data_IF_115587707539
#
_entry.id   IF_115587707539
#
_cell.length_a   1.000
_cell.length_b   1.000
_cell.length_c   1.000
_cell.angle_alpha   90.00
_cell.angle_beta   90.00
_cell.angle_gamma   90.00
#
_symmetry.space_group_name_H-M   'P 1'
#
loop_
_entity.id
_entity.type
_entity.pdbx_description
1 polymer ?
#
# COMPACT_ATOMS: atom_id res chain seq x y z
N UNK A 1 -3.49 12.90 14.33
CA UNK A 1 -3.52 14.19 15.32
C UNK A 1 -4.58 14.50 15.07
N UNK A 2 -5.19 14.28 15.67
CA UNK A 2 -6.69 14.88 16.07
C UNK A 2 -7.31 15.52 16.85
N UNK A 3 -5.80 16.81 17.47
CA UNK A 3 -6.09 17.79 18.54
C UNK A 3 -5.55 19.11 18.08
N UNK A 4 -4.93 18.98 17.24
CA UNK A 4 -3.81 20.54 16.40
C UNK A 4 -4.98 21.12 15.43
N UNK A 5 -5.17 22.50 15.66
CA UNK A 5 -5.62 23.61 14.66
C UNK A 5 -5.15 22.85 13.26
N UNK A 6 -5.56 23.53 11.88
CA UNK A 6 -5.18 23.39 11.07
C UNK A 6 -3.72 23.98 10.57
N UNK A 7 -3.78 25.42 11.43
CA UNK A 7 -2.04 26.10 11.37
C UNK A 7 -1.51 25.40 12.18
N UNK A 8 -1.17 24.98 13.24
CA UNK A 8 -0.66 24.80 14.21
C UNK A 8 -0.10 23.01 13.57
N UNK A 9 -0.56 22.55 12.52
CA UNK A 9 -0.40 20.98 12.16
C UNK A 9 0.47 21.68 11.50
N UNK A 10 0.16 22.84 10.07
CA UNK A 10 1.60 23.18 9.30
C UNK A 10 2.75 23.86 9.96
N UNK A 11 2.62 24.45 11.10
CA UNK A 11 3.83 24.92 11.94
C UNK A 11 4.47 23.44 12.20
N UNK A 12 4.11 22.74 13.04
CA UNK A 12 4.62 21.58 13.24
C UNK A 12 4.87 20.24 12.55
N UNK A 13 4.62 20.47 10.73
CA UNK A 13 4.98 19.99 9.58
C UNK A 13 6.50 20.68 9.23
N UNK A 14 6.33 21.92 9.20
CA UNK A 14 7.43 22.88 8.78
C UNK A 14 8.33 22.72 9.70
N UNK A 15 8.08 22.72 10.77
CA UNK A 15 9.81 22.73 11.96
C UNK A 15 10.00 21.22 10.91
N UNK A 16 9.22 20.22 11.54
CA UNK A 16 9.74 18.45 11.18
C UNK A 16 10.70 18.40 10.23
N UNK A 17 10.23 19.32 9.04
CA UNK A 17 10.95 19.23 8.23
C UNK A 17 12.54 20.04 8.03
N UNK A 18 12.67 21.06 8.38
CA UNK A 18 13.71 21.54 8.98
C UNK A 18 14.86 21.05 9.64
N UNK A 19 14.12 20.10 10.88
CA UNK A 19 15.13 19.61 11.49
C UNK A 19 15.67 18.16 11.29
N UNK A 20 15.04 17.78 9.90
CA UNK A 20 15.75 16.73 9.10
C UNK A 20 16.40 17.43 8.15
N UNK A 21 16.11 17.79 7.53
CA UNK A 21 17.04 18.42 6.36
C UNK A 21 18.51 19.20 6.84
N UNK A 22 18.53 19.37 7.72
CA UNK A 22 19.51 20.29 8.69
C UNK A 22 20.89 19.85 8.86
N UNK A 23 20.91 18.30 8.60
CA UNK A 23 21.89 17.38 8.51
C UNK A 23 22.31 17.03 7.08
N UNK A 24 21.62 17.48 6.41
CA UNK A 24 21.67 17.42 4.65
C UNK A 24 22.10 18.47 3.80
N UNK A 25 22.29 18.43 2.77
CA UNK A 25 22.68 19.92 1.84
C UNK A 25 22.58 19.69 0.63
N UNK A 26 22.27 20.56 -0.77
CA UNK A 26 22.31 20.79 -1.73
C UNK A 26 20.60 19.66 -2.53
N UNK A 27 19.97 20.33 -1.24
CA UNK A 27 18.38 19.31 -1.74
C UNK A 27 17.33 19.91 -2.37
N UNK A 28 16.85 19.99 -3.26
CA UNK A 28 15.19 21.15 -3.91
C UNK A 28 14.32 20.61 -2.82
N UNK A 29 13.50 21.96 -1.97
CA UNK A 29 12.78 21.44 -0.60
C UNK A 29 11.67 22.11 -1.96
N UNK A 30 9.95 21.53 -1.90
CA UNK A 30 9.01 22.19 -2.56
C UNK A 30 7.91 22.17 -1.28
N UNK A 31 7.68 23.78 -1.32
CA UNK A 31 6.54 23.75 -0.55
C UNK A 31 5.18 24.54 -1.23
N UNK A 32 4.40 24.02 -0.94
CA UNK A 32 2.89 24.18 -1.48
C UNK A 32 2.15 24.81 -1.06
N UNK A 33 2.14 26.37 -0.85
CA UNK A 33 1.17 27.05 0.27
C UNK A 33 1.48 27.10 1.64
N UNK A 34 3.27 27.83 1.67
CA UNK A 34 3.50 27.45 3.14
C UNK A 34 2.46 28.37 4.33
N UNK A 35 1.88 29.32 3.84
CA UNK A 35 1.48 30.35 4.30
C UNK A 35 0.04 30.39 4.90
N UNK A 36 -0.66 29.13 3.61
CA UNK A 36 -2.29 29.01 3.91
C UNK A 36 -2.67 28.88 5.42
N UNK A 37 -3.96 29.72 5.92
CA UNK A 37 -4.41 29.04 7.43
C UNK A 37 -3.16 29.16 8.49
N UNK A 38 -2.37 30.22 8.35
CA UNK A 38 -1.63 30.23 9.42
C UNK A 38 -1.85 31.73 9.62
N UNK A 39 -1.60 32.15 11.21
CA UNK A 39 -2.03 33.48 11.61
C UNK A 39 -0.99 34.61 11.10
N UNK A 40 -1.15 35.96 10.90
CA UNK A 40 0.24 36.30 10.34
C UNK A 40 0.97 36.60 11.59
N UNK A 41 0.61 36.35 12.99
CA UNK A 41 2.17 36.29 13.71
C UNK A 41 3.27 35.41 14.16
N UNK A 42 2.82 34.55 12.82
CA UNK A 42 3.34 33.16 12.59
C UNK A 42 4.11 33.25 11.38
N UNK A 43 4.00 34.31 10.53
CA UNK A 43 4.73 34.62 9.02
C UNK A 43 5.90 34.87 9.37
N UNK A 44 6.49 36.20 10.04
CA UNK A 44 7.83 36.38 10.13
C UNK A 44 8.55 34.94 10.83
N UNK A 45 8.10 34.05 11.51
CA UNK A 45 8.29 32.93 12.09
C UNK A 45 9.10 32.08 10.63
N UNK A 46 8.12 31.56 9.77
CA UNK A 46 8.38 30.50 8.93
C UNK A 46 9.09 31.53 8.24
N UNK A 47 9.08 32.85 7.85
CA UNK A 47 10.28 33.18 6.61
C UNK A 47 11.90 33.54 7.60
N UNK A 48 12.15 33.28 8.44
CA UNK A 48 13.24 33.30 8.91
C UNK A 48 13.61 31.77 9.32
N UNK A 49 12.71 31.16 9.01
CA UNK A 49 13.24 29.57 8.92
C UNK A 49 13.11 29.67 7.49
N UNK A 50 12.66 29.84 6.21
CA UNK A 50 12.89 29.54 4.98
C UNK A 50 14.43 30.05 4.75
N UNK A 51 14.55 31.47 5.54
CA UNK A 51 16.19 31.99 5.00
C UNK A 51 17.12 30.83 6.15
N UNK A 52 16.91 30.54 6.60
CA UNK A 52 18.11 29.40 7.46
C UNK A 52 18.33 28.39 6.43
N UNK A 53 17.09 27.63 5.89
CA UNK A 53 17.06 26.90 4.89
C UNK A 53 17.52 26.74 3.63
N UNK A 54 17.40 28.29 2.98
CA UNK A 54 18.43 28.51 1.71
C UNK A 54 19.08 28.65 1.95
N UNK A 55 20.32 28.55 2.81
CA UNK A 55 21.72 28.64 3.18
C UNK A 55 21.93 27.20 2.62
N UNK A 56 21.14 26.78 2.55
CA UNK A 56 22.02 24.85 2.41
C UNK A 56 21.20 24.10 1.48
N UNK A 57 20.08 24.89 1.20
CA UNK A 57 19.31 23.66 0.27
C UNK A 57 18.56 24.62 -0.81
N UNK A 58 17.93 24.19 -1.52
CA UNK A 58 17.60 25.08 -3.19
C UNK A 58 16.31 24.55 -2.71
N UNK A 59 15.03 26.07 -2.36
CA UNK A 59 13.95 26.34 -2.14
C UNK A 59 12.54 26.70 -3.15
N UNK A 60 11.59 25.94 -3.50
CA UNK A 60 10.41 26.03 -4.54
C UNK A 60 9.45 26.30 -3.37
N UNK A 61 9.03 27.22 -4.05
CA UNK A 61 7.85 27.55 -3.31
C UNK A 61 6.59 27.79 -4.35
N UNK A 62 5.53 27.30 -3.81
CA UNK A 62 4.40 27.80 -4.80
C UNK A 62 3.54 28.51 -3.67
N UNK A 63 2.94 29.25 -4.28
CA UNK A 63 2.09 30.35 -3.13
C UNK A 63 1.15 31.19 -3.97
N UNK A 64 -0.02 31.61 -3.78
CA UNK A 64 -0.79 32.61 -3.73
C UNK A 64 -0.78 33.77 -3.15
N UNK A 65 -0.56 33.49 -2.08
CA UNK A 65 -0.35 34.13 -0.82
C UNK A 65 0.97 34.83 -0.34
N UNK A 66 0.92 36.06 0.35
CA UNK A 66 2.13 36.70 0.39
C UNK A 66 3.19 37.57 -0.15
N UNK A 67 2.77 37.21 -1.25
CA UNK A 67 3.52 37.16 -2.48
C UNK A 67 4.54 38.05 -2.59
N UNK A 68 4.18 39.42 -2.19
CA UNK A 68 5.01 40.51 -2.43
C UNK A 68 6.68 40.43 -1.23
N UNK A 69 5.84 39.59 -0.25
CA UNK A 69 7.33 39.54 1.03
C UNK A 69 7.94 38.28 0.37
N UNK A 70 7.24 37.62 -0.30
CA UNK A 70 8.28 36.17 -0.75
C UNK A 70 8.97 36.51 -2.37
N UNK A 71 8.50 37.81 -3.16
CA UNK A 71 9.69 38.24 -4.33
C UNK A 71 10.77 38.61 -3.62
N UNK A 72 10.59 39.54 -2.38
CA UNK A 72 12.06 39.96 -1.71
C UNK A 72 13.14 39.39 -1.25
N UNK A 73 12.60 38.08 -1.09
CA UNK A 73 13.39 36.83 -0.67
C UNK A 73 14.04 35.77 -2.14
N UNK A 74 13.25 36.08 -2.65
CA UNK A 74 13.59 34.95 -3.71
C UNK A 74 14.41 35.30 -5.14
N UNK A 75 15.26 34.42 -5.14
CA UNK A 75 16.48 34.55 -6.30
C UNK A 75 16.13 34.64 -7.58
N UNK A 76 14.99 33.86 -7.87
CA UNK A 76 14.13 33.49 -8.61
C UNK A 76 12.55 33.35 -8.87
N UNK A 77 12.33 34.53 -9.94
CA UNK A 77 10.38 34.28 -9.86
C UNK A 77 9.93 33.73 -10.87
N UNK A 78 8.74 32.65 -10.96
CA UNK A 78 8.07 32.22 -11.99
C UNK A 78 6.71 32.20 -11.79
N UNK A 79 6.23 32.87 -12.50
CA UNK A 79 4.77 33.24 -12.63
C UNK A 79 3.80 32.57 -13.85
N UNK A 80 2.86 31.95 -13.35
CA UNK A 80 2.14 31.38 -14.34
C UNK A 80 0.31 32.14 -14.33
N UNK A 81 0.41 32.13 -15.41
CA UNK A 81 -0.97 32.75 -15.64
C UNK A 81 -2.36 31.70 -15.42
N UNK A 82 -2.79 32.48 -15.31
CA UNK A 82 -4.57 31.61 -15.02
C UNK A 82 -5.27 31.21 -16.03
N UNK A 83 -4.97 31.88 -17.20
CA UNK A 83 -5.38 31.76 -18.73
C UNK A 83 -4.88 31.00 -19.63
N UNK A 84 -3.55 31.49 -19.92
CA UNK A 84 -2.59 30.25 -20.41
C UNK A 84 -1.41 29.09 -19.43
N UNK A 85 -1.55 28.05 -18.82
CA UNK A 85 -0.97 27.09 -18.35
C UNK A 85 -0.25 26.50 -18.94
N UNK A 86 0.37 26.35 -20.43
CA UNK A 86 1.37 26.08 -21.08
C UNK A 86 2.60 27.14 -20.88
N UNK A 87 2.86 27.77 -20.73
CA UNK A 87 3.79 28.76 -20.73
C UNK A 87 4.05 29.54 -19.37
N UNK A 88 5.16 29.73 -19.21
CA UNK A 88 5.36 30.68 -17.99
C UNK A 88 6.09 31.85 -18.17
N UNK A 89 6.05 32.61 -17.08
CA UNK A 89 7.48 33.81 -16.70
C UNK A 89 8.38 33.86 -16.19
N UNK A 90 9.50 33.61 -16.28
CA UNK A 90 11.00 33.65 -15.49
C UNK A 90 11.21 34.98 -15.50
N UNK A 91 11.56 35.90 -14.35
CA UNK A 91 12.85 37.11 -14.05
C UNK A 91 12.34 37.87 -15.12
N UNK A 92 11.04 38.06 -15.77
CA UNK A 92 11.19 38.72 -16.84
C UNK A 92 11.18 38.15 -18.10
N UNK A 93 11.88 37.25 -18.84
CA UNK A 93 11.42 36.34 -19.80
C UNK A 93 9.97 35.73 -19.85
N UNK A 94 9.18 36.14 -21.34
CA UNK A 94 8.02 35.47 -21.07
C UNK A 94 7.71 34.76 -22.50
N UNK A 95 6.72 33.95 -22.07
CA UNK A 95 6.76 32.78 -23.02
C UNK A 95 7.72 31.32 -23.12
N UNK A 96 7.99 31.37 -22.09
CA UNK A 96 8.51 29.87 -21.36
C UNK A 96 8.09 28.79 -21.58
N UNK A 97 8.23 27.65 -22.07
CA UNK A 97 7.44 26.09 -22.04
C UNK A 97 7.38 25.70 -20.55
N UNK A 98 6.22 25.53 -19.58
CA UNK A 98 6.45 25.39 -18.55
C UNK A 98 7.10 23.92 -18.22
N UNK A 99 7.20 23.27 -19.63
CA UNK A 99 7.24 21.80 -18.78
C UNK A 99 8.78 21.42 -19.25
N UNK A 100 9.35 22.22 -20.30
CA UNK A 100 10.62 23.25 -20.08
C UNK A 100 11.23 23.74 -19.13
N UNK A 101 10.48 24.60 -18.05
CA UNK A 101 10.80 25.07 -16.57
C UNK A 101 10.92 24.22 -15.70
N UNK A 102 9.92 23.10 -15.61
CA UNK A 102 10.18 22.44 -14.28
C UNK A 102 11.57 21.13 -14.92
N UNK A 103 11.65 20.90 -16.00
CA UNK A 103 12.67 19.97 -16.12
C UNK A 103 13.98 20.93 -15.39
N UNK A 104 14.19 21.80 -16.19
CA UNK A 104 15.34 22.88 -15.50
C UNK A 104 15.23 22.95 -14.04
N UNK A 105 14.26 23.43 -13.20
CA UNK A 105 13.77 23.12 -12.07
C UNK A 105 14.76 21.75 -11.39
N UNK A 106 14.19 21.19 -11.89
CA UNK A 106 14.47 18.97 -11.07
C UNK A 106 15.92 18.68 -11.43
N UNK A 107 16.87 19.70 -11.31
CA UNK A 107 17.97 19.13 -11.42
C UNK A 107 18.65 18.54 -10.05
N UNK A 108 19.11 16.91 -10.80
CA UNK A 108 19.81 16.23 -9.51
C UNK A 108 19.13 14.75 -9.87
N UNK A 109 19.44 13.58 -8.66
CA UNK A 109 18.96 12.64 -8.84
C UNK A 109 17.89 12.49 -7.55
N UNK A 110 16.81 11.74 -8.20
CA UNK A 110 15.93 11.41 -6.80
C UNK A 110 16.18 11.32 -5.47
N UNK A 111 16.06 11.76 -4.25
CA UNK A 111 16.49 11.45 -3.42
C UNK A 111 16.17 10.23 -2.72
N UNK A 112 17.29 9.31 -2.56
CA UNK A 112 17.11 8.24 -2.10
C UNK A 112 17.54 7.81 -0.19
N UNK A 113 16.86 8.10 0.67
CA UNK A 113 16.71 7.73 2.00
C UNK A 113 16.96 6.40 2.56
N UNK A 114 17.80 5.95 3.17
CA UNK A 114 18.51 4.40 3.35
C UNK A 114 18.17 4.40 4.24
N UNK A 115 16.77 3.37 4.52
CA UNK A 115 16.30 2.84 5.57
C UNK A 115 17.93 2.29 6.91
N UNK A 116 17.19 2.36 7.85
CA UNK A 116 17.47 2.26 9.21
C UNK A 116 16.79 1.66 10.22
N UNK A 117 18.07 0.82 11.23
CA UNK A 117 17.11 0.14 12.05
C UNK A 117 15.87 0.80 13.40
N UNK A 118 15.86 2.14 13.46
CA UNK A 118 15.37 2.99 14.34
C UNK A 118 13.84 3.09 13.44
N UNK A 119 13.84 2.84 12.19
CA UNK A 119 12.61 2.74 11.29
C UNK A 119 11.64 1.70 11.84
N UNK A 120 12.36 0.39 11.83
CA UNK A 120 11.49 -0.76 12.67
C UNK A 120 11.23 -0.24 13.84
N UNK A 121 12.07 0.17 14.56
CA UNK A 121 11.60 0.18 16.46
C UNK A 121 10.65 1.21 16.41
N UNK A 122 10.42 2.53 15.40
CA UNK A 122 9.53 2.87 15.03
C UNK A 122 8.26 2.20 15.02
N UNK A 123 8.15 1.91 13.86
CA UNK A 123 7.16 1.11 13.54
C UNK A 123 6.45 0.22 14.22
N UNK A 124 7.50 -0.62 15.16
CA UNK A 124 7.23 -1.71 16.48
C UNK A 124 6.32 -0.78 17.16
N UNK A 125 6.57 0.41 17.61
CA UNK A 125 6.34 1.21 18.89
C UNK A 125 4.84 1.75 18.26
N UNK A 126 4.71 2.16 16.75
CA UNK A 126 3.15 2.92 16.65
C UNK A 126 2.47 1.11 16.56
N UNK A 127 2.51 0.38 16.34
CA UNK A 127 1.73 -0.64 15.75
C UNK A 127 1.59 -1.53 17.13
N UNK A 128 1.96 -1.60 18.15
CA UNK A 128 2.34 -2.05 19.63
C UNK A 128 1.94 -1.17 20.64
N UNK A 129 1.77 0.11 20.27
CA UNK A 129 1.24 1.07 21.21
C UNK A 129 -0.46 1.02 21.89
N UNK A 130 -0.61 1.21 22.72
CA UNK A 130 -1.65 1.23 23.91
C UNK A 130 -3.11 1.64 22.62
N UNK A 131 -3.23 2.11 22.28
CA UNK A 131 -4.08 2.32 20.86
C UNK A 131 -4.33 1.84 19.89
N UNK A 132 -3.35 0.61 19.50
CA UNK A 132 -3.49 -0.13 18.53
C UNK A 132 -4.68 -1.07 18.17
N UNK A 133 -5.40 -1.73 17.11
CA UNK A 133 -6.32 -2.11 16.49
C UNK A 133 -6.19 -3.68 16.86
N UNK A 134 -4.75 -4.55 17.10
CA UNK A 134 -4.43 -5.33 17.13
C UNK A 134 -5.07 -5.92 18.96
N UNK A 135 -4.98 -5.07 19.28
CA UNK A 135 -5.58 -5.63 20.62
C UNK A 135 -6.70 -5.57 21.38
N UNK A 136 -7.93 -4.77 20.17
CA UNK A 136 -8.79 -5.11 19.84
C UNK A 136 -9.74 -6.41 19.21
N UNK A 137 -8.57 -6.36 17.90
CA UNK A 137 -9.38 -8.11 17.64
C UNK A 137 -9.21 -9.22 18.16
N UNK A 138 -7.70 -9.14 18.99
CA UNK A 138 -7.81 -10.24 19.47
C UNK A 138 -9.23 -10.49 21.15
N UNK A 139 -9.34 -9.57 21.74
CA UNK A 139 -10.63 -9.13 22.39
C UNK A 139 -11.84 -9.67 21.23
N UNK A 140 -11.96 -9.10 20.20
CA UNK A 140 -12.87 -9.58 19.58
C UNK A 140 -12.95 -11.59 19.10
N UNK A 141 -11.76 -12.05 18.75
CA UNK A 141 -11.89 -13.00 18.30
C UNK A 141 -11.89 -13.90 19.42
N UNK A 142 -11.46 -13.47 21.22
CA UNK A 142 -11.65 -14.22 22.48
C UNK A 142 -13.59 -14.59 22.05
N UNK A 143 -14.07 -13.21 22.52
CA UNK A 143 -15.69 -13.15 22.50
C UNK A 143 -16.24 -14.04 21.25
N UNK A 144 -15.92 -14.10 20.23
CA UNK A 144 -16.54 -14.79 19.21
C UNK A 144 -16.30 -15.86 18.46
N UNK A 145 -15.12 -16.56 19.54
CA UNK A 145 -15.07 -18.45 19.79
C UNK A 145 -15.44 -18.19 20.89
N UNK A 146 -15.27 -18.28 21.89
CA UNK A 146 -16.01 -18.34 22.83
C UNK A 146 -17.72 -18.18 23.21
N UNK A 147 -18.20 -17.46 22.11
CA UNK A 147 -19.71 -17.65 21.93
C UNK A 147 -19.73 -18.84 20.95
N UNK A 148 -18.43 -18.73 19.92
CA UNK A 148 -18.79 -20.46 19.05
C UNK A 148 -18.94 -21.45 20.11
N UNK A 149 -17.52 -21.52 21.04
CA UNK A 149 -17.42 -22.89 21.65
C UNK A 149 -19.12 -22.87 22.58
N UNK A 150 -19.62 -22.38 23.34
CA UNK A 150 -20.86 -22.16 24.17
C UNK A 150 -22.32 -23.00 22.83
N UNK A 151 -22.24 -22.40 22.02
CA UNK A 151 -23.33 -23.17 20.81
C UNK A 151 -23.14 -24.00 20.73
N UNK A 152 -21.80 -24.54 20.23
CA UNK A 152 -21.74 -25.78 19.75
C UNK A 152 -21.07 -27.11 20.44
N UNK A 153 -21.12 -26.75 22.01
CA UNK A 153 -20.24 -27.61 23.06
C UNK A 153 -20.98 -28.75 22.76
N UNK A 154 -20.20 -29.99 22.61
CA UNK A 154 -20.51 -31.24 22.40
C UNK A 154 -21.41 -31.95 21.38
N UNK A 155 -21.42 -31.31 20.30
CA UNK A 155 -22.40 -31.59 19.01
C UNK A 155 -22.09 -32.74 18.59
N UNK A 156 -23.23 -33.28 17.71
CA UNK A 156 -23.25 -34.63 17.74
C UNK A 156 -22.53 -34.79 15.92
N UNK A 157 -21.88 -36.21 15.78
CA UNK A 157 -21.33 -36.64 14.96
C UNK A 157 -22.59 -36.11 13.70
N UNK A 158 -22.31 -35.82 12.76
CA UNK A 158 -22.90 -35.71 11.40
C UNK A 158 -23.08 -34.20 11.52
N UNK A 159 -22.58 -33.31 12.43
CA UNK A 159 -22.96 -31.52 12.58
C UNK A 159 -21.01 -31.16 11.89
N UNK A 160 -20.34 -32.05 11.24
CA UNK A 160 -19.18 -31.16 11.13
C UNK A 160 -19.10 -30.03 9.83
N UNK A 161 -19.96 -30.07 8.59
CA UNK A 161 -19.88 -29.52 8.00
C UNK A 161 -20.57 -27.82 8.38
N UNK A 162 -21.24 -27.84 9.27
CA UNK A 162 -22.30 -26.55 10.06
C UNK A 162 -21.12 -26.33 11.06
N UNK A 163 -20.49 -26.68 11.49
CA UNK A 163 -19.24 -26.36 12.53
C UNK A 163 -17.80 -25.34 11.48
N UNK A 164 -17.45 -26.70 10.44
CA UNK A 164 -16.69 -26.04 9.83
C UNK A 164 -17.32 -24.85 8.92
N UNK A 165 -18.48 -24.36 8.68
CA UNK A 165 -19.10 -23.20 7.89
C UNK A 165 -19.10 -22.40 8.98
N UNK A 166 -19.25 -22.34 10.36
CA UNK A 166 -19.85 -21.14 11.27
C UNK A 166 -18.44 -20.90 11.75
N UNK A 167 -17.15 -21.61 11.78
CA UNK A 167 -15.68 -21.49 12.62
C UNK A 167 -15.31 -20.77 11.15
N UNK A 168 -15.49 -21.19 9.86
CA UNK A 168 -14.74 -20.19 9.02
C UNK A 168 -15.23 -18.78 8.82
N UNK A 169 -16.84 -18.88 8.62
CA UNK A 169 -17.01 -17.65 9.27
C UNK A 169 -16.60 -16.31 9.80
N UNK A 170 -16.44 -16.98 11.10
CA UNK A 170 -16.26 -16.24 11.91
C UNK A 170 -15.09 -16.01 12.42
N UNK A 171 -13.89 -17.04 11.32
CA UNK A 171 -12.80 -16.54 11.43
C UNK A 171 -12.19 -15.26 10.30
N UNK A 172 -13.28 -15.40 9.54
CA UNK A 172 -13.37 -14.13 8.41
C UNK A 172 -14.14 -13.30 9.11
N UNK A 173 -14.92 -12.81 9.40
CA UNK A 173 -15.66 -11.51 10.79
C UNK A 173 -14.74 -10.83 11.33
N UNK A 174 -13.91 -11.98 11.52
CA UNK A 174 -12.89 -11.69 13.06
C UNK A 174 -11.89 -11.04 12.60
N UNK A 175 -11.13 -11.56 11.52
CA UNK A 175 -10.29 -10.84 10.83
C UNK A 175 -10.54 -9.63 10.02
N UNK A 176 -11.32 -9.29 9.15
CA UNK A 176 -12.17 -8.70 7.94
C UNK A 176 -11.84 -7.36 8.39
N UNK A 177 -12.76 -6.94 9.69
CA UNK A 177 -12.23 -5.05 10.22
C UNK A 177 -11.05 -4.70 10.05
N UNK A 178 -10.09 -5.52 10.82
CA UNK A 178 -8.92 -5.48 10.87
C UNK A 178 -7.86 -4.88 9.31
N UNK A 179 -8.83 -6.46 8.68
CA UNK A 179 -7.56 -6.05 7.13
C UNK A 179 -8.43 -4.57 6.25
N UNK A 180 -9.68 -4.86 6.61
CA UNK A 180 -10.20 -3.20 6.32
C UNK A 180 -9.43 -1.73 6.18
N UNK A 181 -9.03 -1.78 7.82
CA UNK A 181 -8.22 -0.23 7.86
C UNK A 181 -6.91 -0.53 7.38
N UNK A 182 -6.54 -1.36 6.83
CA UNK A 182 -5.22 -1.47 6.12
C UNK A 182 -4.66 -0.10 4.78
N UNK A 183 -6.56 -0.16 4.42
CA UNK A 183 -6.30 1.05 3.01
C UNK A 183 -6.20 2.55 3.72
N UNK A 184 -6.53 2.22 5.03
CA UNK A 184 -6.47 4.04 5.78
C UNK A 184 -5.34 3.96 6.39
N UNK A 185 -4.96 3.02 7.20
CA UNK A 185 -3.82 2.67 7.66
C UNK A 185 -2.28 3.09 5.98
N UNK A 186 -2.32 1.73 4.94
CA UNK A 186 -1.76 3.08 3.65
C UNK A 186 -1.78 4.30 3.76
N UNK A 187 -3.28 4.88 3.43
CA UNK A 187 -3.16 6.23 3.06
C UNK A 187 -2.37 7.32 4.19
N UNK A 188 -2.54 7.18 5.79
CA UNK A 188 -1.88 7.62 7.26
C UNK A 188 -0.48 7.53 6.48
N UNK A 189 -0.02 6.20 6.26
CA UNK A 189 1.47 5.89 6.40
C UNK A 189 2.32 6.80 5.18
N UNK A 190 1.26 6.88 4.16
CA UNK A 190 1.88 7.26 3.03
C UNK A 190 2.39 9.11 3.36
N UNK A 191 0.84 10.07 4.00
CA UNK A 191 0.95 11.07 4.59
C UNK A 191 1.82 11.44 5.21
N UNK A 192 2.03 10.26 6.57
CA UNK A 192 3.47 10.60 7.43
C UNK A 192 4.47 10.75 6.85
N UNK A 193 5.24 9.85 6.14
CA UNK A 193 6.16 9.11 5.60
C UNK A 193 6.53 10.60 4.88
N UNK A 194 5.27 11.17 3.93
CA UNK A 194 5.47 12.21 3.38
C UNK A 194 6.12 13.72 4.49
N UNK A 195 5.68 13.63 5.22
CA UNK A 195 5.78 14.90 6.26
C UNK A 195 6.72 14.65 6.53
N UNK A 196 7.09 13.23 6.90
CA UNK A 196 8.51 12.78 8.16
C UNK A 196 9.78 12.99 6.95
N UNK A 197 9.55 13.00 5.99
CA UNK A 197 10.98 12.45 5.01
C UNK A 197 11.46 11.30 4.78
N UNK A 198 10.79 10.46 5.42
CA UNK A 198 11.87 8.94 5.30
C UNK A 198 11.21 7.87 4.33
N UNK A 199 11.87 7.44 3.45
CA UNK A 199 11.72 6.39 2.20
C UNK A 199 11.06 4.82 2.85
N UNK A 200 10.94 4.73 4.17
CA UNK A 200 10.17 3.09 4.40
C UNK A 200 8.89 3.22 4.20
N UNK A 201 8.35 4.00 3.23
CA UNK A 201 6.87 3.41 2.85
C UNK A 201 7.04 1.82 2.25
N UNK A 202 7.80 1.42 1.45
CA UNK A 202 7.90 0.25 1.13
C UNK A 202 8.02 -1.12 2.53
N UNK A 203 9.09 -0.71 2.99
CA UNK A 203 9.29 -1.66 4.20
C UNK A 203 8.18 -1.61 5.13
N UNK A 204 7.70 -0.28 5.72
CA UNK A 204 6.75 -0.28 6.54
C UNK A 204 5.44 -1.13 5.94
N UNK A 205 4.76 -1.31 4.44
CA UNK A 205 4.27 -1.98 3.81
C UNK A 205 4.40 -3.19 3.77
N UNK A 206 5.84 -4.24 3.74
CA UNK A 206 5.99 -5.17 3.79
C UNK A 206 6.08 -5.65 5.35
N UNK A 207 6.62 -5.23 6.01
CA UNK A 207 6.25 -5.44 7.70
C UNK A 207 4.61 -5.13 8.07
N UNK A 208 3.44 -4.80 7.91
CA UNK A 208 2.33 -4.50 7.93
C UNK A 208 1.62 -5.55 7.29
N UNK A 209 1.89 -5.60 6.02
CA UNK A 209 1.51 -7.44 5.11
C UNK A 209 2.45 -8.94 6.32
N UNK A 210 3.23 -8.49 6.55
CA UNK A 210 3.87 -9.80 7.76
C UNK A 210 3.16 -9.90 8.84
N UNK A 211 2.82 -8.59 9.50
CA UNK A 211 1.93 -9.04 10.77
C UNK A 211 0.67 -9.42 10.46
N UNK A 212 0.14 -8.48 9.61
CA UNK A 212 -1.76 -9.14 9.04
C UNK A 212 -1.30 -10.87 8.73
N UNK A 213 -0.68 -11.65 8.01
CA UNK A 213 -0.31 -12.96 7.35
C UNK A 213 -0.06 -13.50 9.04
N UNK A 214 0.51 -12.99 9.98
CA UNK A 214 0.55 -13.55 11.31
C UNK A 214 -0.43 -13.53 12.42
N UNK A 215 -1.16 -12.44 12.03
CA UNK A 215 -2.18 -12.21 13.05
C UNK A 215 -3.51 -13.46 12.37
N UNK A 216 -3.48 -13.85 11.09
CA UNK A 216 -4.10 -14.65 10.25
C UNK A 216 -4.03 -15.93 10.51
N UNK A 217 -2.49 -16.31 10.87
CA UNK A 217 -2.13 -17.50 11.42
C UNK A 217 -2.42 -17.98 12.51
N UNK A 218 -2.75 -16.98 13.49
CA UNK A 218 -2.92 -16.80 14.98
C UNK A 218 -4.47 -17.10 14.99
N UNK A 219 -5.22 -16.24 14.29
CA UNK A 219 -6.98 -16.42 14.48
C UNK A 219 -7.03 -18.23 13.29
N UNK A 220 -6.66 -18.34 12.45
CA UNK A 220 -6.73 -19.98 12.42
C UNK A 220 -6.20 -21.00 13.11
N UNK A 221 -4.84 -20.42 13.99
CA UNK A 221 -4.72 -21.40 15.04
C UNK A 221 -6.04 -21.60 16.37
N UNK A 222 -6.59 -20.43 16.37
CA UNK A 222 -7.80 -20.12 17.41
C UNK A 222 -8.72 -21.56 16.67
N UNK A 223 -9.18 -20.85 15.69
CA UNK A 223 -10.28 -21.59 14.75
C UNK A 223 -10.39 -23.21 15.01
N UNK A 224 -9.02 -23.63 14.59
CA UNK A 224 -8.91 -25.14 14.21
C UNK A 224 -9.06 -25.59 16.08
N UNK A 225 -8.49 -24.97 16.62
CA UNK A 225 -8.39 -25.62 18.17
C UNK A 225 -9.83 -25.73 18.30
N UNK A 226 -10.66 -24.19 18.81
CA UNK A 226 -12.01 -24.40 18.55
C UNK A 226 -12.76 -25.72 18.20
N UNK A 227 -12.21 -25.60 16.72
CA UNK A 227 -13.39 -26.99 15.81
C UNK A 227 -12.64 -28.62 16.58
N UNK A 228 -11.42 -28.38 17.14
CA UNK A 228 -11.06 -30.02 17.53
C UNK A 228 -11.65 -29.71 18.75
N UNK A 229 -12.07 -28.83 19.92
CA UNK A 229 -12.59 -29.30 21.15
C UNK A 229 -14.23 -29.62 21.08
N UNK A 230 -14.64 -29.09 19.75
CA UNK A 230 -16.21 -29.62 20.08
C UNK A 230 -16.75 -30.20 19.25
N UNK A 231 -16.14 -31.23 18.35
CA UNK A 231 -16.15 -32.29 17.49
C UNK A 231 -15.15 -33.51 17.80
N UNK A 232 -14.09 -33.13 17.74
CA UNK A 232 -12.63 -34.44 17.70
C UNK A 232 -12.17 -33.71 16.35
N UNK A 233 -11.77 -34.84 16.06
CA UNK A 233 -11.26 -34.96 14.73
C UNK A 233 -11.92 -34.78 13.46
N UNK A 234 -11.61 -33.95 13.01
CA UNK A 234 -13.02 -33.72 12.14
C UNK A 234 -12.51 -33.91 10.68
N UNK A 235 -11.33 -35.11 10.29
CA UNK A 235 -11.02 -35.34 9.14
C UNK A 235 -11.25 -36.89 8.67
N UNK A 236 -11.08 -37.43 7.50
CA UNK A 236 -10.79 -38.65 7.44
C UNK A 236 -10.02 -39.46 7.48
N UNK A 237 -10.15 -40.56 8.05
CA UNK A 237 -8.98 -41.29 8.38
C UNK A 237 -7.88 -41.37 7.65
N UNK A 238 -7.88 -41.37 6.59
CA UNK A 238 -6.95 -40.96 5.37
C UNK A 238 -5.98 -39.57 6.12
N UNK A 239 -6.70 -38.69 6.12
CA UNK A 239 -6.03 -37.46 6.39
C UNK A 239 -5.19 -36.82 7.75
N UNK A 240 -4.56 -36.54 7.71
CA UNK A 240 -3.81 -35.97 9.14
C UNK A 240 -4.15 -34.56 10.15
N UNK A 241 -4.35 -34.56 10.74
CA UNK A 241 -4.75 -33.37 11.08
C UNK A 241 -4.34 -32.11 11.39
N UNK A 242 -2.60 -32.57 10.49
CA UNK A 242 -1.38 -31.38 9.83
C UNK A 242 -2.16 -30.94 8.74
N UNK A 243 -2.43 -31.96 7.96
CA UNK A 243 -3.27 -31.63 6.19
C UNK A 243 -4.27 -31.19 6.36
N UNK A 244 -5.01 -30.98 7.67
CA UNK A 244 -6.41 -30.48 7.79
C UNK A 244 -6.26 -29.23 7.63
N UNK A 245 -5.13 -28.80 9.11
CA UNK A 245 -4.75 -27.51 9.27
C UNK A 245 -4.38 -26.58 8.23
N UNK A 246 -3.60 -27.27 7.40
CA UNK A 246 -3.04 -26.46 6.44
C UNK A 246 -3.83 -26.29 5.41
N UNK A 247 -4.85 -27.15 5.19
CA UNK A 247 -6.09 -26.54 4.46
C UNK A 247 -6.99 -25.76 5.00
N UNK A 248 -7.17 -25.63 6.15
CA UNK A 248 -7.97 -24.34 6.94
C UNK A 248 -7.46 -23.04 6.61
N UNK A 249 -5.57 -23.23 6.73
CA UNK A 249 -5.39 -21.86 6.78
C UNK A 249 -5.09 -21.77 4.96
N UNK A 250 -5.06 -22.49 4.46
CA UNK A 250 -5.26 -21.58 3.33
C UNK A 250 -6.30 -21.09 2.19
N UNK A 251 -7.15 -21.87 3.06
CA UNK A 251 -9.04 -21.61 2.61
C UNK A 251 -9.32 -19.67 3.49
N UNK A 252 -8.51 -20.01 4.41
CA UNK A 252 -8.44 -18.81 5.03
C UNK A 252 -7.58 -17.34 4.62
N UNK A 253 -6.75 -17.44 4.03
CA UNK A 253 -5.70 -16.95 3.35
C UNK A 253 -6.22 -17.01 1.84
N UNK A 254 -6.47 -17.62 1.33
CA UNK A 254 -7.30 -17.66 -0.28
C UNK A 254 -8.71 -16.50 -0.43
N UNK A 255 -9.39 -16.48 0.98
CA UNK A 255 -10.30 -15.57 1.43
C UNK A 255 -9.88 -13.51 1.81
N UNK A 256 -9.05 -13.90 2.23
CA UNK A 256 -8.88 -12.31 2.82
C UNK A 256 -6.99 -11.83 1.89
N UNK A 257 -6.77 -12.51 1.61
CA UNK A 257 -5.37 -12.46 0.46
C UNK A 257 -5.20 -11.00 -0.47
N UNK A 258 -6.42 -11.25 -1.13
CA UNK A 258 -7.24 -10.08 -1.87
C UNK A 258 -7.34 -8.53 -1.59
N UNK A 259 -7.84 -8.49 -0.39
CA UNK A 259 -8.07 -7.35 0.76
C UNK A 259 -6.24 -7.11 0.89
N UNK A 260 -5.79 -8.00 1.38
CA UNK A 260 -4.20 -7.65 1.83
C UNK A 260 -3.44 -6.60 0.22
N UNK A 261 -3.42 -7.52 -0.81
CA UNK A 261 -2.78 -6.92 -1.92
C UNK A 261 -3.28 -5.83 -2.51
N UNK A 262 -4.83 -5.45 -2.11
CA UNK A 262 -5.56 -4.78 -2.85
C UNK A 262 -4.92 -3.54 -1.77
N UNK A 263 -5.31 -3.51 -0.49
CA UNK A 263 -5.66 -2.47 0.66
C UNK A 263 -3.83 -1.58 0.90
N UNK A 264 -2.77 -3.00 0.69
CA UNK A 264 -1.64 -2.30 0.89
C UNK A 264 -0.89 -1.83 -0.45
N UNK A 265 -1.12 -2.63 -1.67
CA UNK A 265 0.06 -2.50 -2.95
C UNK A 265 -0.64 -1.62 -3.56
N UNK A 266 -2.07 -1.27 -3.58
CA UNK A 266 -3.05 -0.71 -4.92
C UNK A 266 -3.00 0.98 -3.81
N UNK A 267 -3.43 1.80 -4.79
CA UNK A 267 -4.10 3.39 -4.88
C UNK A 267 -5.53 3.39 -4.61
N UNK A 268 -6.22 2.12 -4.72
CA UNK A 268 -7.44 1.89 -4.84
C UNK A 268 -8.53 2.68 -3.37
N UNK A 269 -9.49 2.87 -3.37
CA UNK A 269 -10.30 3.99 -2.67
C UNK A 269 -10.91 2.48 -1.51
N UNK A 270 -10.88 2.74 -0.25
CA UNK A 270 -11.40 2.13 0.02
C UNK A 270 -12.70 1.24 0.01
N UNK A 271 -13.54 2.07 -0.46
CA UNK A 271 -14.76 0.98 -0.70
C UNK A 271 -14.25 0.39 -2.05
N UNK A 272 -13.56 0.88 -3.17
CA UNK A 272 -12.87 -0.25 -4.25
C UNK A 272 -12.54 -1.62 -3.45
N UNK A 273 -11.66 -1.61 -2.31
CA UNK A 273 -10.77 -2.66 -1.58
C UNK A 273 -12.10 -3.90 -1.15
N UNK A 274 -12.85 -2.90 -0.39
CA UNK A 274 -14.40 -3.48 0.07
C UNK A 274 -14.91 -4.65 -0.67
N UNK A 275 -15.40 -3.65 -2.17
CA UNK A 275 -16.18 -4.50 -3.25
C UNK A 275 -15.01 -5.50 -3.79
N UNK A 276 -14.06 -5.44 -4.43
CA UNK A 276 -13.02 -6.17 -5.05
C UNK A 276 -12.31 -6.99 -4.12
N UNK A 277 -12.10 -6.66 -2.96
CA UNK A 277 -11.04 -7.57 -2.02
C UNK A 277 -12.11 -8.98 -1.24
N UNK A 278 -13.40 -8.80 -1.29
CA UNK A 278 -14.87 -9.33 -0.87
C UNK A 278 -15.37 -10.32 -1.79
N UNK A 279 -14.53 -10.35 -3.22
CA UNK A 279 -15.08 -11.36 -4.37
C UNK A 279 -14.60 -12.64 -4.06
N UNK A 280 -13.35 -13.03 -3.64
CA UNK A 280 -12.82 -14.24 -3.53
C UNK A 280 -14.04 -14.97 -2.50
N UNK A 281 -14.58 -14.26 -1.43
CA UNK A 281 -15.41 -14.90 -0.03
C UNK A 281 -16.48 -14.89 -0.91
N UNK A 282 -17.14 -14.08 -1.21
CA UNK A 282 -18.55 -14.08 -1.98
C UNK A 282 -18.64 -15.34 -3.21
N UNK A 283 -17.49 -15.37 -3.57
CA UNK A 283 -17.51 -16.84 -4.87
C UNK A 283 -17.36 -17.88 -3.92
N UNK A 284 -16.59 -18.25 -2.99
CA UNK A 284 -16.31 -19.77 -2.67
C UNK A 284 -17.96 -19.62 -1.85
N UNK A 285 -18.88 -18.69 -1.08
CA UNK A 285 -19.75 -18.97 -0.77
C UNK A 285 -20.83 -19.32 -1.74
N UNK A 286 -21.07 -18.86 -3.15
CA UNK A 286 -21.84 -19.02 -4.00
C UNK A 286 -21.67 -20.42 -4.79
N UNK A 287 -20.31 -20.83 -4.81
CA UNK A 287 -19.54 -22.10 -5.48
C UNK A 287 -19.93 -23.21 -4.23
N UNK A 288 -19.92 -22.99 -2.88
CA UNK A 288 -20.42 -24.09 -2.14
C UNK A 288 -21.58 -24.53 -2.43
N UNK A 289 -22.45 -24.09 -3.35
CA UNK A 289 -24.02 -24.52 -3.58
C UNK A 289 -23.89 -25.80 -4.32
N UNK A 290 -22.52 -25.63 -4.83
CA UNK A 290 -22.61 -26.86 -6.41
C UNK A 290 -21.31 -27.81 -5.77
N UNK A 291 -21.09 -28.12 -4.54
CA UNK A 291 -20.47 -29.06 -4.00
C UNK A 291 -21.26 -30.99 -4.07
N UNK A 292 -22.70 -30.41 -4.13
CA UNK A 292 -23.90 -31.37 -3.60
C UNK A 292 -24.36 -32.22 -5.21
N UNK A 293 -24.27 -33.86 -5.17
CA UNK A 293 -25.13 -33.83 -6.62
C UNK A 293 -25.70 -33.68 -6.77
N UNK A 294 -25.96 -32.73 -7.98
CA UNK A 294 -27.21 -32.69 -8.54
C UNK A 294 -28.19 -31.08 -8.43
N UNK A 295 -26.74 -30.46 -7.51
CA UNK A 295 -26.93 -28.94 -7.57
C UNK A 295 -26.07 -28.08 -8.54
N UNK A 296 -26.55 -27.04 -9.50
CA UNK A 296 -26.02 -26.35 -9.85
C UNK A 296 -26.18 -26.94 -11.08
N UNK A 297 -25.62 -25.67 -12.20
CA UNK A 297 -25.32 -26.07 -13.83
C UNK A 297 -24.38 -26.93 -14.43
N UNK A 298 -23.80 -28.07 -15.33
CA UNK A 298 -22.80 -28.64 -15.40
C UNK A 298 -21.98 -27.69 -15.69
N UNK A 299 -21.92 -26.59 -16.61
CA UNK A 299 -20.58 -25.74 -17.08
C UNK A 299 -20.19 -24.71 -15.95
N UNK A 300 -21.21 -24.47 -14.91
CA UNK A 300 -20.64 -23.62 -13.60
C UNK A 300 -19.93 -24.64 -12.55
N UNK A 301 -20.88 -25.84 -12.48
CA UNK A 301 -19.86 -26.37 -11.43
C UNK A 301 -18.43 -27.12 -11.85
N UNK A 302 -17.74 -27.04 -12.99
CA UNK A 302 -16.54 -26.88 -12.96
C UNK A 302 -15.52 -25.73 -12.48
N UNK A 303 -15.90 -24.30 -12.52
CA UNK A 303 -15.39 -23.33 -11.52
C UNK A 303 -14.85 -24.01 -9.66
N UNK A 304 -15.82 -24.80 -9.43
CA UNK A 304 -15.44 -25.18 -8.11
C UNK A 304 -14.49 -25.92 -7.38
N UNK A 305 -13.78 -26.36 -8.82
CA UNK A 305 -12.01 -26.64 -8.48
C UNK A 305 -11.17 -25.35 -8.36
N UNK A 306 -11.48 -24.13 -8.59
CA UNK A 306 -10.90 -23.32 -8.69
C UNK A 306 -10.78 -22.74 -7.17
N UNK A 307 -11.74 -22.96 -6.21
CA UNK A 307 -11.70 -22.59 -4.62
C UNK A 307 -10.70 -23.81 -4.04
N UNK A 308 -10.10 -23.14 -3.16
CA UNK A 308 -9.51 -24.05 -1.78
C UNK A 308 -10.45 -24.34 -1.05
N UNK A 309 -11.42 -23.59 -0.75
CA UNK A 309 -12.24 -24.41 0.00
C UNK A 309 -13.28 -25.46 -0.63
N UNK A 310 -13.44 -25.71 -1.70
CA UNK A 310 -14.12 -27.24 -2.07
C UNK A 310 -13.15 -28.25 -1.71
N UNK A 311 -11.82 -28.12 -1.76
CA UNK A 311 -11.14 -29.32 -1.36
C UNK A 311 -11.08 -29.36 0.34
N UNK A 312 -11.01 -28.45 0.59
CA UNK A 312 -11.72 -28.47 2.28
C UNK A 312 -12.95 -29.59 2.49
N UNK A 313 -13.16 -29.09 1.95
CA UNK A 313 -15.23 -29.83 2.11
C UNK A 313 -14.64 -31.77 1.56
N UNK A 314 -14.09 -31.63 0.32
CA UNK A 314 -13.56 -32.83 0.28
C UNK A 314 -12.46 -33.70 1.48
N UNK A 315 -11.71 -32.83 2.43
CA UNK A 315 -11.30 -33.82 3.68
C UNK A 315 -12.63 -34.26 4.69
N UNK A 316 -13.67 -33.49 4.95
CA UNK A 316 -14.49 -34.19 5.81
C UNK A 316 -15.05 -35.43 5.19
N UNK A 317 -15.53 -36.09 6.56
CA UNK A 317 -15.98 -37.38 6.63
C UNK A 317 -17.53 -37.36 6.30
N UNK A 318 -17.85 -38.47 5.31
CA UNK A 318 -19.13 -38.57 4.84
C UNK A 318 -19.91 -37.17 4.10
N UNK A 319 -19.69 -36.45 3.84
CA UNK A 319 -20.15 -35.04 3.23
C UNK A 319 -20.78 -35.71 1.96
N UNK A 320 -20.11 -37.08 1.18
CA UNK A 320 -21.12 -37.05 -0.35
C UNK A 320 -20.38 -35.78 -1.68
N UNK A 321 -19.29 -35.53 -1.32
CA UNK A 321 -19.26 -34.09 -1.96
C UNK A 321 -19.02 -34.71 -3.84
N UNK A 322 -19.26 -34.22 -4.67
CA UNK A 322 -19.56 -34.79 -5.84
C UNK A 322 -17.64 -34.22 -6.57
N UNK A 323 -17.09 -35.26 -7.00
CA UNK A 323 -15.73 -34.86 -8.10
C UNK A 323 -14.49 -34.78 -7.37
N UNK A 324 -15.07 -34.90 -5.69
CA UNK A 324 -13.66 -34.84 -5.18
C UNK A 324 -12.20 -35.62 -5.67
N UNK A 325 -10.78 -35.12 -6.16
CA UNK A 325 -10.01 -35.73 -6.67
C UNK A 325 -9.08 -36.56 -5.77
N UNK A 326 -8.61 -37.30 -6.19
CA UNK A 326 -7.69 -38.42 -5.22
C UNK A 326 -6.75 -38.11 -4.26
N UNK A 327 -6.81 -38.44 -3.25
CA UNK A 327 -6.51 -38.07 -2.01
C UNK A 327 -4.44 -37.61 -1.44
N UNK A 328 -3.80 -38.37 -2.83
CA UNK A 328 -2.78 -37.95 -2.38
C UNK A 328 -2.65 -36.19 -3.03
N UNK A 329 -3.67 -35.90 -3.78
CA UNK A 329 -3.27 -34.45 -5.20
C UNK A 329 -4.49 -33.53 -4.19
N UNK A 330 -5.18 -34.11 -3.48
CA UNK A 330 -6.30 -32.93 -2.57
C UNK A 330 -5.75 -31.57 -1.94
N UNK A 331 -4.57 -31.97 -1.38
CA UNK A 331 -3.88 -30.76 -0.42
C UNK A 331 -2.92 -29.97 -1.43
N UNK A 332 -2.09 -30.62 -2.68
CA UNK A 332 -1.68 -29.86 -4.02
C UNK A 332 -2.75 -29.06 -4.76
N UNK A 333 -3.78 -29.72 -4.87
CA UNK A 333 -5.09 -28.47 -5.59
C UNK A 333 -5.56 -27.57 -4.91
N UNK A 334 -5.53 -27.81 -3.48
CA UNK A 334 -5.46 -27.06 -2.32
C UNK A 334 -5.20 -25.75 -1.86
N UNK A 335 -3.18 -26.00 -2.13
CA UNK A 335 -2.05 -25.16 -2.37
C UNK A 335 -2.39 -24.07 -3.48
N UNK A 336 -2.11 -25.01 -4.59
CA UNK A 336 -2.25 -24.12 -6.06
C UNK A 336 -3.41 -23.18 -6.30
N UNK A 337 -4.47 -23.75 -5.91
CA UNK A 337 -6.11 -22.88 -5.90
C UNK A 337 -5.91 -21.56 -4.75
N UNK A 338 -5.86 -21.75 -3.72
CA UNK A 338 -5.35 -20.74 -2.72
C UNK A 338 -4.32 -19.54 -3.39
N UNK A 339 -3.26 -19.78 -4.17
CA UNK A 339 -2.52 -19.39 -4.41
C UNK A 339 -2.63 -18.43 -5.92
N UNK A 340 -4.05 -18.54 -6.52
CA UNK A 340 -4.44 -18.29 -8.07
C UNK A 340 -4.58 -16.49 -7.67
N UNK A 341 -5.21 -15.59 -6.53
CA UNK A 341 -5.41 -14.66 -6.03
C UNK A 341 -4.07 -13.96 -6.46
N UNK A 342 -3.16 -14.38 -5.42
CA UNK A 342 -1.81 -13.57 -5.39
C UNK A 342 -0.60 -14.14 -6.64
N UNK A 343 -1.32 -14.91 -7.70
CA UNK A 343 -0.56 -15.07 -8.63
C UNK A 343 -1.22 -14.18 -9.74
N UNK A 344 -2.34 -13.86 -9.79
CA UNK A 344 -3.28 -12.78 -10.71
C UNK A 344 -2.77 -11.30 -10.12
N UNK A 345 -2.81 -10.84 -8.76
CA UNK A 345 -2.22 -10.10 -8.72
C UNK A 345 -0.76 -9.22 -8.71
N UNK A 346 -0.02 -10.32 -8.54
CA UNK A 346 1.65 -9.93 -9.56
C UNK A 346 1.86 -10.12 -10.97
N UNK A 347 0.55 -10.67 -11.25
CA UNK A 347 0.48 -10.43 -13.36
C UNK A 347 0.25 -9.30 -13.34
N UNK A 348 -0.61 -8.58 -12.93
CA UNK A 348 -1.20 -7.28 -12.97
C UNK A 348 -0.16 -6.33 -12.56
N UNK A 349 0.72 -6.73 -11.46
CA UNK A 349 1.44 -5.96 -11.25
C UNK A 349 2.59 -5.42 -11.97
N UNK A 350 2.81 -7.09 -12.66
CA UNK A 350 3.85 -6.62 -13.47
C UNK A 350 3.81 -6.23 -14.86
N UNK A 351 2.17 -6.46 -14.94
CA UNK A 351 1.85 -5.61 -16.64
C UNK A 351 1.46 -4.17 -16.10
N UNK A 352 1.61 -3.85 -15.22
CA UNK A 352 1.33 -2.24 -14.77
C UNK A 352 3.05 -1.63 -14.57
N UNK A 353 3.97 -2.31 -13.98
CA UNK A 353 4.72 -2.57 -13.95
C UNK A 353 5.87 -1.71 -15.36
N UNK A 354 5.80 -2.86 -16.64
CA UNK A 354 6.04 -2.80 -17.55
C UNK A 354 5.57 -1.47 -18.36
N UNK A 355 4.32 -1.27 -18.43
CA UNK A 355 3.69 -0.15 -18.67
C UNK A 355 3.95 0.78 -17.82
N UNK A 356 4.38 1.51 -16.87
CA UNK A 356 4.96 2.63 -16.40
C UNK A 356 6.57 2.95 -16.58
N UNK A 357 7.00 1.59 -17.30
CA UNK A 357 8.72 1.75 -17.50
C UNK A 357 8.50 2.10 -19.19
N UNK A 358 7.77 2.00 -19.96
CA UNK A 358 7.53 2.24 -20.91
C UNK A 358 7.30 4.00 -20.90
N UNK A 359 6.23 4.35 -20.76
CA UNK A 359 6.31 5.79 -20.34
C UNK A 359 7.02 6.42 -19.78
N UNK A 360 7.87 5.98 -18.66
CA UNK A 360 8.65 6.69 -18.27
C UNK A 360 10.22 6.80 -19.12
N UNK A 361 10.39 5.73 -19.89
CA UNK A 361 11.39 5.45 -21.13
C UNK A 361 11.20 6.73 -22.57
N UNK A 362 9.85 6.52 -22.70
CA UNK A 362 9.28 7.58 -23.60
C UNK A 362 9.09 9.11 -23.10
N UNK A 363 9.12 9.78 -21.99
CA UNK A 363 9.59 10.58 -21.27
C UNK A 363 10.83 10.85 -20.94
N UNK A 364 11.64 9.63 -20.41
CA UNK A 364 13.08 10.23 -20.78
C UNK A 364 13.35 10.20 -21.99
N UNK A 365 13.17 9.96 -23.16
CA UNK A 365 13.63 9.99 -24.70
C UNK A 365 13.57 11.61 -24.72
N UNK A 366 12.23 12.16 -24.44
CA UNK A 366 11.70 13.75 -24.54
C UNK A 366 12.34 14.50 -23.92
N UNK A 367 12.93 14.25 -22.18
CA UNK A 367 13.67 14.99 -21.40
C UNK A 367 15.16 14.90 -22.31
N UNK A 368 15.82 13.98 -22.98
CA UNK A 368 17.21 14.24 -23.00
C UNK A 368 16.75 14.91 -24.22
N UNK A 369 16.67 14.92 -24.96
CA UNK A 369 16.04 15.45 -26.42
C UNK A 369 15.65 17.47 -26.07
N UNK A 370 14.66 17.46 -24.67
CA UNK A 370 14.48 18.84 -24.89
C UNK A 370 16.04 19.30 -23.60
N UNK A 371 16.79 18.27 -22.86
CA UNK A 371 18.38 18.83 -22.25
C UNK A 371 19.13 19.43 -23.43
N UNK A 372 18.85 19.05 -24.97
CA UNK A 372 19.91 19.67 -25.72
C UNK A 372 19.56 20.66 -26.76
N UNK A 373 17.98 21.77 -26.21
CA UNK A 373 18.12 22.70 -26.68
C UNK A 373 18.70 23.77 -26.16
N UNK A 374 18.89 24.67 -26.69
CA UNK A 374 19.86 25.56 -26.17
C UNK A 374 19.22 26.55 -25.72
N UNK A 375 17.71 26.71 -25.58
CA UNK A 375 16.36 27.33 -24.88
C UNK A 375 16.94 26.46 -23.44
N UNK A 376 17.06 25.11 -23.30
CA UNK A 376 17.41 24.63 -22.02
C UNK A 376 18.66 25.49 -21.20
N UNK A 377 19.58 25.68 -21.74
CA UNK A 377 21.05 25.65 -21.23
C UNK A 377 21.08 27.30 -21.08
N UNK A 378 20.38 27.92 -21.68
CA UNK A 378 19.97 29.00 -21.70
C UNK A 378 19.33 29.73 -19.91
N UNK A 379 17.99 28.78 -19.94
CA UNK A 379 17.02 29.30 -18.72
C UNK A 379 17.80 28.51 -17.52
N UNK A 380 18.80 27.31 -17.63
CA UNK A 380 19.48 26.69 -16.55
C UNK A 380 20.50 27.95 -15.94
N UNK A 381 21.41 28.79 -16.77
CA UNK A 381 22.34 29.58 -16.37
C UNK A 381 21.12 30.60 -15.47
N UNK A 382 19.99 30.74 -16.45
CA UNK A 382 19.38 31.95 -15.46
C UNK A 382 18.96 31.49 -14.46
N UNK A 383 18.34 30.44 -14.00
CA UNK A 383 17.83 30.08 -12.80
C UNK A 383 18.87 29.82 -11.68
N UNK A 384 20.14 29.21 -12.19
CA UNK A 384 21.34 28.76 -11.46
C UNK A 384 23.00 29.41 -11.89
N UNK A 385 22.78 30.53 -11.16
CA UNK A 385 24.01 31.40 -12.19
C UNK A 385 25.58 30.98 -11.18
N UNK A 386 25.13 30.32 -9.93
CA UNK A 386 26.39 30.32 -9.36
C UNK A 386 26.79 28.30 -9.41
N UNK A 387 25.92 27.67 -10.08
CA UNK A 387 26.02 26.39 -10.08
C UNK A 387 26.94 25.49 -10.99
N UNK A 388 28.21 25.26 -11.19
CA UNK A 388 28.79 24.63 -12.42
C UNK A 388 28.03 23.34 -12.62
N UNK A 389 27.09 23.41 -13.27
CA UNK A 389 25.70 22.12 -13.79
C UNK A 389 26.18 21.87 -15.04
N UNK A 390 27.82 21.04 -15.02
CA UNK A 390 27.52 19.82 -16.14
C UNK A 390 26.83 19.92 -17.66
N UNK A 391 27.52 20.43 -18.37
CA UNK A 391 27.84 19.91 -19.82
C UNK A 391 28.53 19.15 -19.79
N UNK A 392 28.41 17.83 -18.94
CA UNK A 392 29.18 16.21 -18.77
C UNK A 392 29.18 15.80 -20.67
N UNK A 393 29.50 15.73 -21.54
CA UNK A 393 29.54 14.94 -22.51
C UNK A 393 29.15 13.80 -21.97
N UNK A 394 27.63 13.19 -22.31
CA UNK A 394 27.50 11.56 -21.93
C UNK A 394 28.33 11.12 -23.33
N UNK A 395 29.16 9.87 -23.24
CA UNK A 395 29.34 9.10 -23.84
C UNK A 395 28.32 8.62 -24.64
N UNK A 396 28.31 8.77 -26.16
CA UNK A 396 27.49 8.13 -26.77
C UNK A 396 27.77 6.58 -26.77
N UNK A 397 26.79 5.92 -26.35
CA UNK A 397 27.13 4.46 -26.63
C UNK A 397 27.29 4.24 -27.67
N UNK A 398 29.30 3.64 -28.13
CA UNK A 398 29.61 3.25 -29.57
C UNK A 398 29.00 1.74 -29.70
N UNK A 399 27.75 2.08 -30.74
CA UNK A 399 26.95 1.37 -31.44
C UNK A 399 28.23 0.22 -32.52
N UNK A 400 29.29 -0.41 -31.63
CA UNK A 400 30.09 -1.37 -32.13
C UNK A 400 30.95 -1.96 -30.93
N UNK A 401 30.38 -2.93 -30.60
CA UNK A 401 30.54 -4.44 -30.45
C UNK A 401 29.98 -5.63 -29.74
N UNK A 402 30.18 -6.28 -30.57
CA UNK A 402 29.84 -7.95 -29.82
C UNK A 402 28.83 -8.26 -29.82
#
# INVERSE_FOLDING_TARGET
MSGLSGGQRKLLLFELLLQRTGTQENMLIILDEPFAGVTDDFVPFIIERLREMRTKHNILLVTNDHVNILMEMADNIITVSAIDRSRVKINGREGVDRYMTLLAISIGDEYRYKTNNKDLEFFINVEFSKHSGILEVFGYVILAFGLFLLSFWNSKPGTEALILIAAGNLAFFTANPYILQLTDWRVFMVEETEALMHSSKEMNKHLKALLTLFLLLIITLIQFGCQELVIGVMTRAEYTRIEFFVGILFDNVFQLIALICLGLYTEMTDQMVQILGQVPFLLSIFFSTTYSPGAGIEGVKELRYLFPNYYVWCMLPEMGVEGCPAENKTLLYLILSSLITPFLFLLWKFGKYCFEQYKMKKANGLRNKARHLDQYVELQKELFPFSNVVCDEVDVPDERSG
#
